data_IF_151798779935
#
_entry.id   IF_151798779935
#
_cell.length_a   1.000
_cell.length_b   1.000
_cell.length_c   1.000
_cell.angle_alpha   90.00
_cell.angle_beta   90.00
_cell.angle_gamma   90.00
#
_symmetry.space_group_name_H-M   'P 1'
#
loop_
_entity.id
_entity.type
_entity.pdbx_description
1 polymer ?
#
# COMPACT_ATOMS: atom_id res chain seq x y z
N UNK A 1 -22.24 -1.06 -12.45
CA UNK A 1 -22.99 -0.02 -12.61
C UNK A 1 -22.09 1.56 -13.29
N UNK A 2 -21.64 1.59 -13.02
CA UNK A 2 -21.39 3.32 -13.28
C UNK A 2 -20.74 3.88 -14.46
N UNK A 3 -20.10 2.80 -15.50
CA UNK A 3 -20.52 2.82 -16.82
C UNK A 3 -20.57 3.78 -18.12
N UNK A 4 -21.86 4.24 -17.29
CA UNK A 4 -22.78 5.35 -18.12
C UNK A 4 -22.99 6.33 -17.39
N UNK A 5 -22.14 6.54 -16.53
CA UNK A 5 -22.61 8.20 -15.58
C UNK A 5 -22.18 9.24 -16.61
N UNK A 6 -22.75 10.13 -16.18
CA UNK A 6 -23.07 11.90 -16.98
C UNK A 6 -21.93 12.88 -15.79
N UNK A 7 -21.40 13.61 -16.64
CA UNK A 7 -20.48 14.32 -15.50
C UNK A 7 -21.67 14.98 -14.34
N UNK A 8 -22.33 15.04 -14.48
CA UNK A 8 -23.28 15.70 -12.80
C UNK A 8 -23.21 14.67 -12.03
N UNK A 9 -23.63 13.51 -12.25
CA UNK A 9 -23.58 12.28 -11.17
C UNK A 9 -21.95 12.00 -10.66
N UNK A 10 -21.16 12.38 -11.38
CA UNK A 10 -19.69 11.95 -10.78
C UNK A 10 -19.46 13.55 -10.03
N UNK A 11 -20.10 14.37 -10.28
CA UNK A 11 -19.84 15.81 -9.57
C UNK A 11 -20.37 15.85 -7.94
N UNK A 12 -21.84 14.82 -8.26
CA UNK A 12 -22.34 14.56 -7.08
C UNK A 12 -21.95 13.58 -6.10
N UNK A 13 -21.02 12.64 -6.52
CA UNK A 13 -19.91 11.89 -5.87
C UNK A 13 -19.35 12.14 -5.08
N UNK A 14 -18.58 13.33 -6.23
CA UNK A 14 -17.44 14.06 -5.53
C UNK A 14 -17.83 15.16 -4.07
N UNK A 15 -18.90 15.63 -4.46
CA UNK A 15 -19.72 16.46 -3.79
C UNK A 15 -20.09 15.40 -2.40
N UNK A 16 -20.47 14.49 -2.44
CA UNK A 16 -20.59 13.56 -1.23
C UNK A 16 -19.70 13.05 -0.21
N UNK A 17 -18.42 12.76 -0.81
CA UNK A 17 -17.49 12.78 -0.36
C UNK A 17 -16.42 13.54 0.79
N UNK A 18 -16.93 14.84 0.85
CA UNK A 18 -16.56 15.93 1.74
C UNK A 18 -15.33 16.00 2.03
N UNK A 19 -14.29 15.59 1.22
CA UNK A 19 -13.19 15.60 1.41
C UNK A 19 -12.20 17.03 2.53
N UNK A 20 -12.92 18.28 1.68
CA UNK A 20 -12.54 19.12 2.57
C UNK A 20 -13.86 20.16 2.80
N UNK A 21 -13.39 21.35 3.37
CA UNK A 21 -14.27 22.14 3.78
C UNK A 21 -14.71 23.32 2.60
N UNK A 22 -15.50 23.63 2.07
CA UNK A 22 -15.88 23.96 1.17
C UNK A 22 -17.35 24.65 0.76
N UNK A 23 -17.83 25.37 0.64
CA UNK A 23 -19.30 25.98 0.96
C UNK A 23 -19.40 26.03 -0.50
N UNK A 24 -18.67 26.17 -1.73
CA UNK A 24 -19.04 26.08 -3.33
C UNK A 24 -18.53 25.52 -4.02
N UNK A 25 -19.52 24.69 -4.18
CA UNK A 25 -19.69 23.05 -5.23
C UNK A 25 -18.98 23.46 -6.51
N UNK A 26 -19.22 24.56 -6.78
CA UNK A 26 -17.73 24.74 -8.45
C UNK A 26 -16.47 24.62 -7.81
N UNK A 27 -16.08 25.62 -6.95
CA UNK A 27 -15.18 25.67 -6.39
C UNK A 27 -13.98 24.53 -5.57
N UNK A 28 -15.32 23.36 -5.01
CA UNK A 28 -14.80 22.62 -4.20
C UNK A 28 -14.28 21.62 -5.52
N UNK A 29 -15.41 21.19 -6.80
CA UNK A 29 -14.60 20.04 -7.42
C UNK A 29 -13.75 20.54 -8.38
N UNK A 30 -13.48 22.00 -8.73
CA UNK A 30 -12.44 23.25 -9.56
C UNK A 30 -11.25 22.53 -9.10
N UNK A 31 -11.12 23.07 -7.38
CA UNK A 31 -9.94 22.38 -6.63
C UNK A 31 -9.30 20.98 -6.44
N UNK A 32 -10.40 20.09 -6.46
CA UNK A 32 -9.71 18.87 -6.53
C UNK A 32 -9.13 18.85 -8.17
N UNK A 33 -9.78 18.80 -8.81
CA UNK A 33 -9.06 18.71 -10.51
C UNK A 33 -7.95 19.58 -10.68
N UNK A 34 -7.71 20.89 -9.85
CA UNK A 34 -6.41 21.81 -9.91
C UNK A 34 -5.56 21.10 -9.33
N UNK A 35 -5.52 20.63 -8.13
CA UNK A 35 -4.65 19.74 -7.32
C UNK A 35 -4.13 18.39 -8.10
N UNK A 36 -5.05 17.54 -8.43
CA UNK A 36 -4.49 16.68 -9.47
C UNK A 36 -3.74 16.59 -10.60
N UNK A 37 -4.21 17.61 -11.39
CA UNK A 37 -3.61 17.92 -12.59
C UNK A 37 -2.39 18.79 -12.61
N UNK A 38 -2.01 19.06 -11.41
CA UNK A 38 -0.46 19.25 -10.91
C UNK A 38 -0.15 19.14 -9.92
N UNK A 39 -0.54 18.01 -9.63
CA UNK A 39 0.08 17.01 -8.34
C UNK A 39 1.50 17.21 -7.69
N UNK A 40 2.66 17.53 -8.78
CA UNK A 40 4.02 17.66 -8.21
C UNK A 40 4.01 19.07 -7.37
N UNK A 41 3.55 19.74 -7.80
CA UNK A 41 3.48 21.62 -7.42
C UNK A 41 2.67 21.28 -5.67
N UNK A 42 2.34 20.16 -5.20
CA UNK A 42 1.69 20.22 -3.81
C UNK A 42 2.37 18.93 -3.14
N UNK A 43 3.61 18.61 -3.54
CA UNK A 43 4.63 18.14 -2.77
C UNK A 43 6.24 18.57 -2.48
N UNK A 44 6.47 18.42 -1.37
CA UNK A 44 7.70 18.92 -0.93
C UNK A 44 8.61 17.49 -1.15
N UNK A 45 9.70 17.82 -1.52
CA UNK A 45 10.71 16.60 -2.05
C UNK A 45 11.50 16.56 -1.05
N UNK A 46 12.39 15.84 -0.41
CA UNK A 46 13.67 16.23 0.73
C UNK A 46 14.08 14.57 0.80
N UNK A 47 14.94 14.42 1.23
CA UNK A 47 16.06 13.28 1.48
C UNK A 47 16.44 13.37 2.49
N UNK A 48 16.21 12.14 3.45
CA UNK A 48 16.44 11.85 5.01
C UNK A 48 17.52 10.49 4.80
N UNK A 49 18.73 10.78 5.22
CA UNK A 49 20.02 9.67 5.47
C UNK A 49 19.38 8.76 6.47
N UNK A 50 18.95 7.21 6.20
CA UNK A 50 18.90 6.03 6.82
C UNK A 50 20.32 5.65 7.75
N UNK A 51 19.86 4.87 8.62
CA UNK A 51 21.20 4.46 9.56
C UNK A 51 22.31 3.14 8.86
N UNK A 52 22.25 3.23 7.61
CA UNK A 52 22.76 2.44 6.33
C UNK A 52 23.84 3.65 5.38
N UNK A 53 23.94 4.47 5.96
CA UNK A 53 24.57 5.92 4.96
C UNK A 53 23.25 5.93 3.43
N UNK A 54 22.93 5.06 3.44
CA UNK A 54 21.85 5.36 1.70
C UNK A 54 21.06 6.26 2.18
N UNK A 55 20.23 7.09 1.62
CA UNK A 55 19.08 8.02 1.10
C UNK A 55 17.71 7.55 0.91
N UNK A 56 16.56 7.89 1.66
CA UNK A 56 15.57 7.85 1.43
C UNK A 56 14.72 8.99 1.54
N UNK A 57 14.20 8.95 -0.25
CA UNK A 57 13.14 10.28 -0.75
C UNK A 57 11.75 10.25 0.10
N UNK A 58 11.55 11.77 0.77
CA UNK A 58 10.16 11.59 1.40
C UNK A 58 9.45 12.69 0.47
N UNK A 59 8.07 12.27 0.13
CA UNK A 59 7.52 13.50 -0.52
C UNK A 59 6.14 13.40 0.12
N UNK A 60 6.42 15.16 1.03
CA UNK A 60 5.56 15.90 1.63
C UNK A 60 4.50 16.16 1.21
N UNK A 61 3.50 15.89 1.06
CA UNK A 61 2.10 16.96 0.67
C UNK A 61 1.77 17.83 1.75
N UNK A 62 1.65 19.09 0.85
CA UNK A 62 1.37 20.33 1.43
C UNK A 62 0.24 20.42 2.33
N UNK A 63 -0.46 21.39 2.94
CA UNK A 63 -1.38 20.96 4.24
C UNK A 63 -2.68 20.60 3.47
N UNK A 64 -3.11 21.58 2.41
CA UNK A 64 -4.68 20.80 1.96
C UNK A 64 -4.39 19.71 1.23
N UNK A 65 -3.55 19.45 0.32
CA UNK A 65 -3.13 17.83 -0.05
C UNK A 65 -3.50 16.39 1.20
N UNK A 66 -2.64 17.23 2.16
CA UNK A 66 -2.25 16.54 3.13
C UNK A 66 -3.57 16.30 3.83
N UNK A 67 -4.59 17.27 4.03
CA UNK A 67 -5.67 16.92 4.78
C UNK A 67 -6.93 16.26 3.82
N UNK A 68 -6.81 16.55 2.49
CA UNK A 68 -7.64 15.41 1.30
C UNK A 68 -7.09 14.33 1.78
N UNK A 69 -6.08 13.80 1.84
CA UNK A 69 -5.62 12.54 1.69
C UNK A 69 -5.65 11.76 2.88
N UNK A 70 -5.89 12.33 4.15
CA UNK A 70 -6.24 12.64 5.21
C UNK A 70 -7.98 11.82 5.31
N UNK A 71 -8.89 12.41 4.70
CA UNK A 71 -10.09 12.46 4.67
C UNK A 71 -10.44 11.16 3.38
N UNK A 72 -9.01 10.98 2.34
CA UNK A 72 -9.67 9.46 1.37
C UNK A 72 -9.12 8.43 2.83
N UNK A 73 -8.26 8.16 3.25
CA UNK A 73 -8.31 7.20 4.10
C UNK A 73 -9.06 7.16 5.20
N UNK A 74 -9.80 7.77 5.70
CA UNK A 74 -10.25 8.18 7.43
C UNK A 74 -11.73 7.19 6.61
N UNK A 75 -12.14 8.39 5.67
CA UNK A 75 -13.90 7.71 5.53
C UNK A 75 -13.81 6.75 4.20
N UNK A 76 -12.66 6.73 3.21
CA UNK A 76 -12.94 5.29 2.34
C UNK A 76 -12.18 4.45 2.40
N UNK A 77 -10.58 4.74 2.28
CA UNK A 77 -9.69 3.47 2.72
C UNK A 77 -10.10 2.84 3.64
N UNK A 78 -9.98 3.22 4.85
CA UNK A 78 -10.17 2.38 6.31
C UNK A 78 -11.30 1.37 6.78
N UNK A 79 -12.38 1.77 5.66
CA UNK A 79 -13.52 0.39 5.33
C UNK A 79 -13.63 -0.54 4.79
N UNK A 80 -12.06 -0.70 4.19
CA UNK A 80 -11.70 -1.78 3.25
C UNK A 80 -10.65 -2.87 4.02
N UNK A 81 -11.15 -3.75 4.01
CA UNK A 81 -10.26 -4.72 4.61
C UNK A 81 -9.21 -5.22 4.03
N UNK A 82 -8.19 -5.33 4.65
CA UNK A 82 -6.25 -5.86 4.47
C UNK A 82 -6.51 -7.18 4.93
N UNK A 83 -5.33 -7.89 4.36
CA UNK A 83 -5.48 -8.85 4.61
C UNK A 83 -5.02 -8.97 6.18
N UNK A 84 -4.95 -10.29 6.84
CA UNK A 84 -5.08 -10.58 8.44
C UNK A 84 -3.67 -10.58 8.18
N UNK A 85 -2.23 -11.34 6.92
CA UNK A 85 -0.83 -11.18 7.20
C UNK A 85 -0.60 -10.17 7.55
N UNK A 86 -0.71 -9.17 6.64
CA UNK A 86 -0.53 -7.63 7.56
C UNK A 86 -0.25 -7.79 8.13
N UNK A 87 0.79 -6.63 8.94
CA UNK A 87 0.95 -6.71 10.54
C UNK A 87 1.38 -4.97 10.68
N UNK A 88 1.63 -4.33 9.53
CA UNK A 88 2.17 -2.37 9.36
C UNK A 88 0.68 -2.28 8.62
N UNK A 89 0.80 -1.17 9.73
CA UNK A 89 -0.20 0.31 9.32
C UNK A 89 -1.20 -0.45 9.60
N UNK A 90 -1.58 -1.29 10.57
CA UNK A 90 -2.97 -1.51 11.12
C UNK A 90 -3.46 -1.04 12.44
N UNK A 91 -4.50 -0.68 12.25
CA UNK A 91 -4.82 -0.44 13.84
C UNK A 91 -5.40 -1.24 14.86
N UNK A 92 -4.84 -0.95 15.80
CA UNK A 92 -4.86 -2.02 17.10
C UNK A 92 -3.65 -3.91 16.80
N UNK A 93 -3.26 -3.30 15.63
CA UNK A 93 -2.34 -4.59 15.74
C UNK A 93 -0.71 -4.12 16.03
N UNK A 94 0.53 -4.51 16.31
CA UNK A 94 1.49 -4.30 16.97
C UNK A 94 2.42 -5.17 16.04
N UNK A 95 4.04 -4.58 16.59
CA UNK A 95 5.17 -5.79 16.27
C UNK A 95 5.29 -6.78 16.93
N UNK A 96 4.85 -6.95 18.37
CA UNK A 96 4.87 -8.38 18.90
C UNK A 96 3.81 -9.11 18.34
N UNK A 97 2.36 -8.58 17.26
CA UNK A 97 1.50 -9.22 16.69
C UNK A 97 2.29 -9.79 15.17
N UNK A 98 3.41 -9.58 14.50
CA UNK A 98 4.29 -9.48 13.82
C UNK A 98 5.37 -10.76 14.08
N UNK A 99 5.62 -10.47 15.48
CA UNK A 99 6.52 -11.51 15.79
C UNK A 99 5.88 -13.12 16.29
N UNK A 100 4.82 -13.08 17.23
CA UNK A 100 4.79 -14.27 17.74
C UNK A 100 4.58 -15.23 17.06
N UNK A 101 4.13 -15.15 15.62
CA UNK A 101 3.51 -16.55 15.11
C UNK A 101 5.39 -17.11 14.35
N UNK A 102 6.40 -16.32 14.85
CA UNK A 102 7.37 -16.69 14.15
C UNK A 102 8.12 -17.72 15.60
N UNK A 103 8.05 -17.35 16.64
CA UNK A 103 8.30 -17.66 18.01
C UNK A 103 9.11 -18.90 18.12
N UNK A 104 9.96 -19.59 18.33
CA UNK A 104 10.56 -21.18 18.98
C UNK A 104 10.24 -21.77 17.17
N UNK A 105 10.83 -21.22 16.07
CA UNK A 105 10.58 -22.07 14.41
C UNK A 105 12.15 -22.25 14.42
N UNK A 106 12.25 -23.44 13.98
CA UNK A 106 13.25 -23.86 13.12
C UNK A 106 14.17 -23.01 12.45
N UNK A 107 13.25 -22.04 11.78
CA UNK A 107 13.95 -21.93 10.34
C UNK A 107 13.15 -20.77 10.26
N UNK A 108 13.71 -19.81 9.66
CA UNK A 108 13.29 -18.14 9.70
C UNK A 108 13.57 -17.72 8.06
N UNK A 109 13.06 -16.96 7.38
CA UNK A 109 13.16 -16.50 6.27
C UNK A 109 12.71 -15.30 6.28
N UNK A 110 13.17 -14.22 5.62
CA UNK A 110 12.95 -12.23 5.53
C UNK A 110 12.98 -12.25 4.36
N UNK A 111 12.51 -11.91 3.35
CA UNK A 111 12.51 -11.50 2.64
C UNK A 111 12.18 -10.00 2.25
N UNK A 112 12.42 -8.75 1.65
CA UNK A 112 12.40 -7.58 1.23
C UNK A 112 12.06 -7.08 0.18
N UNK A 113 11.25 -6.35 0.28
CA UNK A 113 10.47 -5.77 -1.54
C UNK A 113 11.10 -4.41 -1.69
N UNK A 114 12.62 -4.60 -2.84
CA UNK A 114 13.25 -3.76 -3.09
C UNK A 114 12.10 -1.96 -3.70
N UNK A 115 12.64 -1.43 -2.94
CA UNK A 115 11.60 0.03 -3.34
C UNK A 115 10.08 0.13 -3.70
N UNK A 116 9.44 -0.63 -2.64
CA UNK A 116 8.23 -1.21 -2.37
C UNK A 116 7.18 -0.19 -2.70
N UNK A 117 7.76 1.49 -2.08
CA UNK A 117 6.43 1.93 -2.28
C UNK A 117 6.43 2.66 -4.40
N UNK A 118 7.57 2.81 -4.22
CA UNK A 118 7.58 3.56 -5.93
C UNK A 118 7.41 2.16 -6.99
N UNK A 119 7.10 0.81 -6.08
CA UNK A 119 6.75 -0.09 -7.60
C UNK A 119 5.41 -0.67 -7.28
N UNK A 120 4.69 0.66 -6.64
CA UNK A 120 3.24 0.11 -6.81
C UNK A 120 2.69 1.33 -7.96
N UNK A 121 2.20 1.00 -8.82
CA UNK A 121 2.05 1.99 -9.84
C UNK A 121 0.79 2.52 -9.64
N UNK A 122 0.06 3.15 -10.56
CA UNK A 122 -1.26 3.72 -10.50
C UNK A 122 -2.18 3.27 -10.87
N UNK A 123 -2.40 1.78 -11.68
CA UNK A 123 -3.30 0.98 -12.29
C UNK A 123 -3.25 0.09 -10.58
N UNK A 124 -2.51 -0.25 -10.17
CA UNK A 124 -2.74 -1.36 -9.30
C UNK A 124 -3.27 -0.43 -7.89
N UNK A 125 -2.88 0.85 -7.85
CA UNK A 125 -4.00 1.74 -6.67
C UNK A 125 -5.20 1.78 -7.19
N UNK A 126 -5.33 2.14 -8.49
CA UNK A 126 -7.19 1.85 -8.73
C UNK A 126 -7.85 1.17 -9.08
N UNK A 127 -7.28 -0.48 -9.29
CA UNK A 127 -7.82 -1.12 -9.65
C UNK A 127 -7.96 -1.86 -7.48
N UNK A 128 -7.16 -1.74 -6.88
CA UNK A 128 -7.59 -2.18 -5.58
C UNK A 128 -7.86 -1.28 -4.76
N UNK A 129 -7.95 0.08 -4.72
CA UNK A 129 -8.32 1.14 -3.79
C UNK A 129 -9.74 1.67 -4.57
N UNK A 130 -9.84 1.95 -5.45
CA UNK A 130 -11.35 2.90 -6.17
C UNK A 130 -11.40 2.14 -7.25
N UNK A 131 -11.57 1.00 -7.42
CA UNK A 131 -12.20 -0.18 -9.40
C UNK A 131 -13.80 0.52 -9.57
N UNK A 132 -13.90 0.48 -10.97
CA UNK A 132 -15.21 0.80 -11.48
C UNK A 132 -16.20 0.23 -10.99
N UNK A 133 -16.54 -0.94 -9.88
CA UNK A 133 -17.36 -1.09 -9.65
C UNK A 133 -18.16 -0.52 -8.17
N UNK A 134 -17.45 0.24 -7.47
CA UNK A 134 -17.60 1.05 -6.25
C UNK A 134 -17.33 2.41 -6.78
N UNK A 135 -16.69 3.12 -7.66
CA UNK A 135 -16.68 4.41 -7.85
C UNK A 135 -16.79 4.76 -9.63
N UNK A 136 -17.31 5.99 -9.60
CA UNK A 136 -16.86 6.35 -11.10
C UNK A 136 -15.75 6.62 -11.48
N UNK A 137 -15.49 5.92 -13.00
CA UNK A 137 -14.29 6.13 -13.87
C UNK A 137 -13.43 7.16 -13.07
N UNK A 138 -14.11 8.35 -13.32
CA UNK A 138 -13.45 9.63 -13.69
C UNK A 138 -13.50 9.93 -12.14
N UNK A 139 -13.82 9.81 -11.60
CA UNK A 139 -13.68 9.87 -9.65
C UNK A 139 -12.78 8.62 -9.25
N UNK A 140 -12.96 7.83 -9.43
CA UNK A 140 -11.46 6.79 -8.68
C UNK A 140 -10.05 7.26 -9.74
N UNK A 141 -10.22 7.57 -10.73
CA UNK A 141 -9.07 8.44 -11.49
C UNK A 141 -8.77 9.40 -10.56
N UNK A 142 -9.30 10.49 -10.55
CA UNK A 142 -9.14 11.32 -9.78
C UNK A 142 -8.57 11.17 -8.53
N UNK A 143 -9.49 10.34 -7.44
CA UNK A 143 -8.69 9.68 -6.31
C UNK A 143 -7.37 9.17 -5.70
N UNK A 144 -7.42 8.36 -7.23
CA UNK A 144 -5.99 7.74 -7.61
C UNK A 144 -4.81 8.69 -7.99
N UNK A 145 -5.11 9.61 -8.59
CA UNK A 145 -3.95 11.04 -8.61
C UNK A 145 -3.89 11.87 -7.21
N UNK A 146 -4.85 11.83 -6.77
CA UNK A 146 -4.56 12.51 -5.17
C UNK A 146 -3.75 12.00 -4.28
N UNK A 147 -3.44 10.47 -4.47
CA UNK A 147 -2.75 9.74 -3.58
C UNK A 147 -1.69 9.26 -4.33
N UNK A 148 -1.34 9.57 -5.80
CA UNK A 148 0.33 9.25 -6.17
C UNK A 148 0.97 10.57 -6.37
N UNK A 149 2.00 10.19 -6.67
CA UNK A 149 3.15 11.06 -7.88
C UNK A 149 4.14 10.26 -8.11
N UNK A 150 4.04 10.99 -9.77
CA UNK A 150 4.63 10.39 -11.36
C UNK A 150 4.35 8.90 -11.29
N UNK A 151 2.62 9.19 -10.93
CA UNK A 151 1.93 7.74 -11.57
C UNK A 151 2.26 6.62 -10.20
N UNK A 152 3.13 7.06 -8.86
CA UNK A 152 3.58 5.55 -8.09
C UNK A 152 3.52 5.85 -6.62
N UNK A 153 3.26 5.05 -5.87
CA UNK A 153 2.94 5.07 -4.45
C UNK A 153 4.19 6.16 -3.72
N UNK A 154 4.02 6.97 -2.74
CA UNK A 154 5.23 8.00 -2.04
C UNK A 154 4.74 7.93 -0.80
N UNK A 155 6.52 7.64 -0.25
CA UNK A 155 6.54 7.96 1.19
C UNK A 155 6.46 9.27 1.15
N UNK A 156 5.65 9.01 2.58
CA UNK A 156 5.15 10.49 3.60
C UNK A 156 3.84 10.70 2.68
N UNK A 157 3.41 10.26 2.06
CA UNK A 157 2.00 10.66 2.20
C UNK A 157 0.99 9.73 3.19
N UNK A 158 -0.13 10.73 3.97
CA UNK A 158 -1.05 9.55 5.15
C UNK A 158 -1.50 8.53 4.18
N UNK A 159 -1.96 8.19 3.06
CA UNK A 159 -2.65 7.25 2.18
C UNK A 159 -1.83 5.99 2.39
N UNK A 160 -0.32 6.40 2.00
CA UNK A 160 0.42 5.63 1.12
C UNK A 160 0.39 3.77 1.93
N UNK A 161 0.41 4.07 3.37
CA UNK A 161 0.78 2.90 4.09
C UNK A 161 -0.40 2.18 4.07
N UNK A 162 -1.84 2.53 4.32
CA UNK A 162 -2.72 2.05 3.88
C UNK A 162 -3.08 0.97 2.43
N UNK A 163 -2.90 1.90 1.55
CA UNK A 163 -2.87 1.88 0.07
C UNK A 163 -1.68 0.62 -0.32
N UNK A 164 -0.37 0.45 0.06
CA UNK A 164 0.31 -0.77 -0.14
C UNK A 164 -0.37 -1.96 0.96
N UNK A 165 -1.27 -2.17 1.76
CA UNK A 165 -1.70 -2.79 2.58
C UNK A 165 -3.01 -3.85 1.31
N UNK A 166 -3.75 -2.52 0.72
CA UNK A 166 -4.29 -3.13 -0.06
C UNK A 166 -4.61 -3.54 -1.61
N UNK A 167 -2.88 -3.17 -1.79
CA UNK A 167 -2.91 -3.55 -3.04
C UNK A 167 -2.11 -5.14 -3.05
N UNK A 168 -1.45 -5.31 -1.85
CA UNK A 168 -0.69 -6.73 -1.39
C UNK A 168 -1.86 -7.28 -1.11
N UNK A 169 -2.82 -7.05 -1.14
CA UNK A 169 -3.75 -8.26 0.12
C UNK A 169 -4.06 -9.68 -1.09
N UNK A 170 -4.36 -9.33 -2.46
CA UNK A 170 -4.56 -10.37 -2.87
C UNK A 170 -3.42 -11.44 -3.07
N UNK A 171 -2.14 -10.85 -3.11
CA UNK A 171 -0.76 -11.45 -2.81
C UNK A 171 -0.68 -12.30 -1.57
N UNK A 172 -0.82 -11.32 -0.59
CA UNK A 172 -1.11 -11.86 0.84
C UNK A 172 -1.63 -13.06 1.30
N UNK A 173 -2.48 -13.13 0.31
CA UNK A 173 -4.11 -14.19 0.32
C UNK A 173 -3.49 -15.20 0.18
N UNK A 174 -3.52 -15.26 -1.06
CA UNK A 174 -2.64 -16.31 -1.98
C UNK A 174 -1.35 -17.37 -0.92
N UNK A 175 -0.37 -16.56 -1.13
CA UNK A 175 0.73 -17.03 -0.43
C UNK A 175 0.55 -17.53 1.04
N UNK A 176 0.36 -17.21 1.94
CA UNK A 176 -0.72 -16.87 3.18
C UNK A 176 -1.39 -18.63 3.33
N UNK A 177 -2.13 -18.57 2.44
CA UNK A 177 -3.18 -19.68 2.45
C UNK A 177 -2.13 -21.08 1.96
N UNK A 178 -1.12 -21.01 0.83
CA UNK A 178 -0.15 -21.81 0.70
C UNK A 178 0.23 -22.00 1.86
N UNK A 179 1.02 -20.95 2.20
CA UNK A 179 2.12 -21.16 3.87
C UNK A 179 1.31 -22.16 4.66
N UNK A 180 0.04 -21.85 5.02
CA UNK A 180 -1.06 -22.57 6.47
C UNK A 180 -0.88 -24.38 5.55
N UNK A 181 -1.00 -24.67 4.60
CA UNK A 181 -1.07 -25.74 3.89
C UNK A 181 0.35 -26.35 3.81
N UNK A 182 1.45 -25.58 4.31
CA UNK A 182 3.00 -26.15 4.60
C UNK A 182 3.07 -25.92 5.81
N UNK A 183 2.14 -25.80 6.68
CA UNK A 183 2.72 -25.07 8.41
C UNK A 183 3.64 -24.10 8.29
N UNK A 184 3.72 -23.43 7.45
CA UNK A 184 4.97 -22.10 7.25
C UNK A 184 3.97 -21.17 8.17
N UNK A 185 4.26 -20.77 8.96
CA UNK A 185 3.89 -19.26 9.34
C UNK A 185 4.01 -18.42 8.66
N UNK A 186 3.36 -17.62 8.26
CA UNK A 186 3.54 -16.13 7.34
C UNK A 186 2.89 -14.90 7.57
N UNK A 187 3.73 -13.72 7.83
CA UNK A 187 3.38 -12.17 7.89
C UNK A 187 4.27 -11.43 7.11
N UNK A 188 3.36 -10.69 6.57
CA UNK A 188 4.68 -9.21 6.10
C UNK A 188 4.11 -7.67 7.41
N UNK A 189 4.84 -7.23 6.82
CA UNK A 189 5.18 -5.42 8.08
C UNK A 189 5.79 -4.71 6.86
N UNK A 190 5.05 -4.21 6.07
CA UNK A 190 5.39 -3.13 5.32
C UNK A 190 6.11 -4.39 3.72
N UNK A 191 7.39 -3.51 3.45
CA UNK A 191 8.02 -4.24 2.95
C UNK A 191 8.41 -5.59 3.49
N UNK A 192 8.86 -5.63 4.44
CA UNK A 192 9.31 -6.98 5.40
C UNK A 192 8.50 -8.65 5.10
N UNK A 193 8.83 -9.18 4.58
CA UNK A 193 7.43 -10.72 4.40
C UNK A 193 8.53 -11.19 5.05
N UNK A 194 8.10 -12.32 6.14
CA UNK A 194 8.83 -12.99 7.12
C UNK A 194 7.84 -14.71 7.23
N UNK A 195 8.38 -16.03 6.65
CA UNK A 195 7.94 -17.04 6.80
C UNK A 195 8.66 -17.87 7.84
N UNK A 196 8.48 -18.63 8.67
CA UNK A 196 9.22 -19.54 9.75
C UNK A 196 8.19 -20.94 9.69
N UNK A 197 8.91 -21.97 9.91
CA UNK A 197 8.55 -23.00 10.00
C UNK A 197 9.71 -24.42 9.60
N UNK A 198 9.11 -25.44 9.50
CA UNK A 198 10.22 -26.46 8.76
C UNK A 198 10.06 -26.69 7.62
N UNK A 199 10.68 -25.95 6.37
CA UNK A 199 10.66 -25.83 5.63
C UNK A 199 11.98 -25.40 4.80
N UNK A 200 11.95 -25.58 2.96
CA UNK A 200 12.86 -25.28 2.24
C UNK A 200 13.61 -24.10 1.95
N UNK A 201 13.94 -22.55 2.32
CA UNK A 201 13.73 -21.48 2.01
C UNK A 201 13.47 -21.50 0.59
N UNK A 202 14.30 -22.29 -0.38
CA UNK A 202 14.30 -21.96 -2.03
C UNK A 202 13.03 -22.46 -2.61
N UNK A 203 12.01 -23.04 -1.77
CA UNK A 203 10.56 -23.59 -2.23
C UNK A 203 9.43 -21.98 -2.13
N UNK A 204 9.67 -21.78 -0.90
CA UNK A 204 8.99 -20.43 -0.77
C UNK A 204 9.30 -19.44 -1.46
N UNK A 205 11.24 -19.10 -1.85
CA UNK A 205 11.44 -18.20 -3.17
C UNK A 205 10.94 -18.33 -4.77
N UNK A 206 10.79 -19.74 -4.38
CA UNK A 206 10.37 -20.06 -5.71
C UNK A 206 8.67 -19.61 -6.13
N UNK A 207 7.86 -20.18 -5.26
CA UNK A 207 6.81 -19.43 -4.88
C UNK A 207 6.16 -18.25 -4.57
N UNK A 208 7.06 -17.17 -3.78
CA UNK A 208 7.14 -16.11 -3.79
C UNK A 208 7.32 -15.48 -5.35
N UNK A 209 8.51 -15.24 -5.53
CA UNK A 209 8.70 -15.33 -7.61
C UNK A 209 7.67 -16.00 -8.47
N UNK A 210 6.84 -16.75 -8.23
CA UNK A 210 5.92 -17.66 -9.19
C UNK A 210 5.25 -16.46 -9.20
N UNK A 211 4.16 -16.18 -8.06
CA UNK A 211 3.06 -15.04 -7.87
C UNK A 211 3.33 -13.57 -8.14
N UNK A 212 4.78 -13.75 -8.49
CA UNK A 212 4.89 -11.49 -8.74
C UNK A 212 5.22 -12.20 -10.28
N UNK A 213 5.52 -13.18 -11.07
CA UNK A 213 5.56 -12.94 -12.59
C UNK A 213 4.42 -12.47 -12.83
N UNK A 214 4.40 -11.47 -13.77
CA UNK A 214 3.38 -10.80 -14.40
C UNK A 214 2.28 -9.95 -13.64
N UNK A 215 2.54 -9.62 -12.34
CA UNK A 215 2.28 -8.25 -11.74
C UNK A 215 3.08 -7.66 -11.48
N UNK A 216 4.08 -7.82 -11.11
CA UNK A 216 5.12 -6.82 -10.68
C UNK A 216 7.03 -7.48 -11.04
N UNK A 217 6.65 -7.45 -12.69
CA UNK A 217 8.39 -7.59 -13.27
C UNK A 217 9.55 -7.40 -12.78
N UNK A 218 9.49 -6.05 -12.47
CA UNK A 218 10.99 -5.37 -12.16
C UNK A 218 11.12 -5.50 -10.54
N UNK A 219 10.31 -6.00 -9.97
CA UNK A 219 10.75 -6.23 -8.16
C UNK A 219 11.43 -7.31 -8.00
N UNK A 220 12.54 -6.53 -6.99
CA UNK A 220 13.94 -7.15 -6.89
C UNK A 220 13.69 -7.65 -5.31
N UNK A 221 13.22 -8.99 -5.06
CA UNK A 221 13.67 -9.47 -3.79
C UNK A 221 15.37 -9.11 -3.23
N UNK A 222 15.22 -8.52 -2.78
CA UNK A 222 16.62 -8.57 -1.32
C UNK A 222 16.37 -9.24 -0.17
N UNK A 223 17.57 -10.40 -0.70
CA UNK A 223 17.60 -11.98 1.00
C UNK A 223 18.31 -11.09 1.99
N UNK A 224 18.35 -10.55 2.91
CA UNK A 224 19.28 -10.98 4.23
C UNK A 224 19.66 -12.60 4.63
N UNK A 225 20.62 -12.94 4.82
CA UNK A 225 20.88 -14.36 4.51
C UNK A 225 20.85 -14.81 5.84
N UNK A 226 20.51 -15.97 6.09
CA UNK A 226 19.73 -17.06 6.98
C UNK A 226 20.58 -16.32 8.20
N UNK A 227 19.99 -15.55 9.44
CA UNK A 227 19.95 -15.36 10.95
C UNK A 227 19.37 -17.07 10.82
N UNK A 228 20.00 -17.52 11.39
CA UNK A 228 19.82 -18.80 12.65
C UNK A 228 19.97 -17.76 13.99
N UNK A 229 18.81 -17.00 14.36
CA UNK A 229 19.38 -16.58 15.82
C UNK A 229 18.59 -17.33 16.88
N UNK A 230 19.29 -18.46 17.37
CA UNK A 230 18.77 -18.70 18.37
C UNK A 230 18.98 -17.35 19.33
N UNK A 231 18.08 -16.69 20.17
CA UNK A 231 17.74 -16.40 21.04
C UNK A 231 17.24 -16.79 22.49
N UNK A 232 18.46 -17.23 22.54
CA UNK A 232 18.64 -17.53 24.14
C UNK A 232 17.79 -16.26 25.06
N UNK A 233 16.79 -16.43 25.73
CA UNK A 233 16.64 -15.70 27.64
C UNK A 233 17.03 -16.93 28.08
#
# INVERSE_FOLDING_TARGET
MWKYIGTKECNDFLLSLNLFNCKDEKKYIKTLYSISNNIENNYRIYKIKKRNGKYRTIYEPNSLLKHIQKQILENILNNKAISKYAKAYHKGISLKDNAIPHINKKIILKLDIKDFFENISFIDIYNSCFPIEYFPKSVGMLLTYLCTYDEHLTQGSPTSAYISNLVMKEFDEVIGAWCEEKNISYTRYSDDMTFSGDFKPSEVIIKVQALWIGKWEDVILEYDEFRLSFWLF
#
